data_IF_174830211903
#
_entry.id   IF_174830211903
#
_cell.length_a   1.000
_cell.length_b   1.000
_cell.length_c   1.000
_cell.angle_alpha   90.00
_cell.angle_beta   90.00
_cell.angle_gamma   90.00
#
_symmetry.space_group_name_H-M   'P 1'
#
loop_
_entity.id
_entity.type
_entity.pdbx_description
1 polymer ?
#
# COMPACT_ATOMS: atom_id res chain seq x y z
N UNK A 1 -2.38 -3.34 0.14
CA UNK A 1 -3.21 -1.84 1.50
C UNK A 1 -2.35 -0.99 1.63
N UNK A 2 -2.04 0.13 2.00
CA UNK A 2 -1.07 1.03 2.40
C UNK A 2 -1.84 1.30 3.74
N UNK A 3 -0.94 0.92 4.93
CA UNK A 3 -0.47 1.68 6.28
C UNK A 3 0.32 2.60 6.57
N UNK A 4 0.03 2.92 7.44
CA UNK A 4 0.61 4.24 8.37
C UNK A 4 1.05 3.41 9.39
N UNK A 5 2.15 3.10 9.77
CA UNK A 5 2.99 2.63 11.42
C UNK A 5 3.75 3.55 11.86
N UNK A 6 3.67 4.25 13.19
CA UNK A 6 4.87 4.65 13.84
C UNK A 6 5.52 6.18 12.77
N UNK A 7 4.46 6.83 12.02
CA UNK A 7 5.10 8.04 11.10
C UNK A 7 5.66 7.35 9.55
N UNK A 8 5.59 6.10 9.89
CA UNK A 8 6.04 5.41 8.28
C UNK A 8 4.92 5.03 7.52
N UNK A 9 5.11 4.99 6.19
CA UNK A 9 4.14 4.27 5.48
C UNK A 9 4.68 3.23 4.69
N UNK A 10 3.32 2.06 4.79
CA UNK A 10 3.98 0.57 4.56
C UNK A 10 3.09 0.28 3.89
N UNK A 11 3.84 -0.41 2.75
CA UNK A 11 2.96 -1.00 1.78
C UNK A 11 2.42 -2.90 2.07
N UNK A 12 1.66 -3.22 2.12
CA UNK A 12 0.82 -4.62 2.84
C UNK A 12 0.44 -5.50 1.31
N UNK A 13 0.60 -6.38 1.57
CA UNK A 13 -0.11 -7.87 0.78
C UNK A 13 0.05 -7.55 -0.96
N UNK A 14 1.52 -6.35 -1.52
CA UNK A 14 1.76 -6.54 -2.26
C UNK A 14 2.22 -8.60 -2.86
N UNK A 15 1.91 -8.99 -4.06
CA UNK A 15 2.74 -10.26 -4.12
C UNK A 15 3.47 -9.86 -5.39
N UNK A 16 4.79 -9.59 -4.94
CA UNK A 16 6.15 -9.44 -6.12
C UNK A 16 6.33 -10.99 -6.31
N UNK A 17 6.30 -11.54 -7.39
CA UNK A 17 6.94 -12.93 -7.55
C UNK A 17 8.85 -12.94 -7.57
N UNK A 18 8.89 -14.28 -6.49
CA UNK A 18 10.34 -14.58 -6.88
C UNK A 18 11.26 -14.62 -7.78
N UNK A 19 12.63 -13.91 -8.06
CA UNK A 19 13.29 -13.96 -9.00
C UNK A 19 13.48 -15.51 -9.50
N UNK A 20 13.36 -16.34 -10.36
CA UNK A 20 12.97 -18.19 -10.53
C UNK A 20 14.30 -18.06 -11.05
N UNK A 21 15.75 -17.24 -11.30
CA UNK A 21 16.68 -17.50 -11.59
C UNK A 21 17.75 -16.84 -10.10
N UNK A 22 17.31 -16.49 -9.20
CA UNK A 22 17.72 -15.89 -8.20
C UNK A 22 17.66 -17.28 -7.48
N UNK A 23 19.00 -17.70 -6.55
CA UNK A 23 19.39 -18.99 -5.83
C UNK A 23 18.33 -18.90 -4.40
N UNK A 24 19.08 -18.48 -3.55
CA UNK A 24 18.92 -18.28 -1.88
C UNK A 24 18.73 -17.00 -1.20
N UNK A 25 19.41 -15.93 -2.07
CA UNK A 25 19.04 -14.59 -1.72
C UNK A 25 17.40 -13.70 -2.31
N UNK A 26 16.51 -14.35 -2.58
CA UNK A 26 15.29 -14.53 -3.20
C UNK A 26 14.48 -13.92 -1.79
N UNK A 27 13.39 -12.96 -1.78
CA UNK A 27 12.38 -11.70 -0.91
C UNK A 27 11.53 -12.76 -1.05
N UNK A 28 10.82 -12.41 0.29
CA UNK A 28 9.84 -12.81 0.31
C UNK A 28 8.54 -12.60 0.02
N UNK A 29 7.89 -13.04 -1.24
CA UNK A 29 7.03 -12.79 -2.10
C UNK A 29 5.94 -11.49 -1.76
N UNK A 30 5.35 -11.67 -0.50
CA UNK A 30 4.59 -11.09 0.24
C UNK A 30 4.80 -10.13 1.43
N UNK A 31 6.50 -9.77 1.16
CA UNK A 31 7.29 -8.98 2.05
C UNK A 31 6.50 -7.19 2.28
N UNK A 32 6.05 -6.67 3.47
CA UNK A 32 6.09 -5.65 3.87
C UNK A 32 7.13 -4.85 2.92
N UNK A 33 6.59 -3.42 2.04
CA UNK A 33 7.73 -2.77 2.32
C UNK A 33 7.40 -1.30 2.44
N UNK A 34 8.35 -0.79 2.97
CA UNK A 34 8.64 1.02 3.24
C UNK A 34 8.33 1.46 1.98
N UNK A 35 7.67 3.00 2.01
CA UNK A 35 7.32 3.64 1.00
C UNK A 35 8.19 4.96 1.13
N UNK A 36 8.60 5.60 0.33
CA UNK A 36 9.55 6.72 0.72
C UNK A 36 8.85 8.15 0.55
N UNK A 37 8.15 8.97 1.75
CA UNK A 37 7.22 9.47 1.28
C UNK A 37 8.08 10.70 2.11
N UNK A 38 7.23 12.38 1.71
CA UNK A 38 7.64 13.30 2.79
C UNK A 38 7.01 13.18 3.88
N UNK A 39 7.68 13.96 4.66
CA UNK A 39 6.70 13.75 6.17
C UNK A 39 5.86 14.55 6.41
N UNK A 40 5.54 15.90 5.43
CA UNK A 40 4.28 16.69 5.76
C UNK A 40 3.09 15.21 5.07
N UNK A 41 3.52 14.73 3.81
CA UNK A 41 2.47 13.80 3.38
C UNK A 41 1.93 12.91 3.70
N UNK A 42 2.95 12.27 4.86
CA UNK A 42 2.49 11.47 5.68
C UNK A 42 1.94 11.83 6.70
N UNK A 43 2.09 12.55 7.37
CA UNK A 43 1.60 13.50 8.59
C UNK A 43 -0.22 13.79 7.72
N UNK A 44 -0.58 14.09 6.39
CA UNK A 44 -1.73 14.59 6.15
C UNK A 44 -2.54 13.27 5.72
N UNK A 45 -1.67 12.12 5.52
CA UNK A 45 -2.18 10.69 4.79
C UNK A 45 -2.82 10.07 6.64
N UNK A 46 -2.18 10.34 7.47
CA UNK A 46 -2.33 9.85 8.44
C UNK A 46 -3.65 10.28 9.58
N UNK A 47 -3.74 11.56 9.33
CA UNK A 47 -4.96 12.26 9.52
C UNK A 47 -6.15 12.01 8.92
N UNK A 48 -5.71 11.82 7.36
CA UNK A 48 -7.18 11.13 6.89
C UNK A 48 -7.12 9.89 7.20
N UNK A 49 -6.42 9.12 7.07
CA UNK A 49 -6.92 7.51 7.23
C UNK A 49 -7.23 7.05 8.70
N UNK A 50 -6.89 7.97 9.66
CA UNK A 50 -7.88 7.91 10.76
C UNK A 50 -9.64 8.31 10.96
N UNK A 51 -10.10 8.74 9.63
CA UNK A 51 -10.89 9.64 9.42
C UNK A 51 -12.01 8.04 9.02
N UNK A 52 -13.02 7.99 9.85
CA UNK A 52 -13.68 6.73 9.77
C UNK A 52 -14.47 6.51 8.28
N UNK A 53 -13.73 5.32 7.80
CA UNK A 53 -14.10 4.87 6.24
C UNK A 53 -13.22 4.94 5.39
N UNK A 54 -11.70 5.84 5.60
CA UNK A 54 -10.96 5.99 4.55
C UNK A 54 -9.76 5.08 4.42
N UNK A 55 -9.36 4.59 3.43
CA UNK A 55 -8.39 3.31 2.76
C UNK A 55 -7.61 4.07 1.78
N UNK A 56 -6.15 3.64 2.16
CA UNK A 56 -5.30 4.27 1.34
C UNK A 56 -5.08 3.27 0.55
N UNK A 57 -4.97 3.25 -0.71
CA UNK A 57 -5.43 1.91 -1.86
C UNK A 57 -3.93 2.51 -2.89
N UNK A 58 -3.21 1.26 -3.41
CA UNK A 58 -2.72 1.31 -4.28
C UNK A 58 -3.52 1.55 -5.73
N UNK A 59 -2.79 2.64 -6.56
CA UNK A 59 -3.32 2.82 -8.31
C UNK A 59 -2.44 1.96 -9.04
N UNK A 60 -1.20 2.16 -8.88
CA UNK A 60 -0.63 2.00 -10.08
C UNK A 60 0.60 1.74 -9.51
N UNK A 61 1.72 0.97 -10.44
CA UNK A 61 2.96 0.65 -9.81
C UNK A 61 3.87 0.92 -11.49
N UNK A 62 5.04 1.62 -10.89
CA UNK A 62 5.54 2.42 -12.51
C UNK A 62 7.00 2.64 -12.39
N UNK A 63 7.91 2.23 -13.41
CA UNK A 63 9.01 2.16 -13.54
C UNK A 63 9.79 4.07 -13.59
N UNK A 64 10.36 4.61 -12.62
CA UNK A 64 10.91 5.87 -13.42
C UNK A 64 12.53 6.06 -12.43
N UNK A 65 13.21 6.28 -13.16
CA UNK A 65 15.00 6.40 -13.31
C UNK A 65 15.15 5.16 -12.41
N UNK A 66 15.00 4.28 -13.00
CA UNK A 66 15.61 2.51 -12.38
C UNK A 66 15.00 2.72 -10.50
N UNK A 67 13.77 3.05 -10.83
CA UNK A 67 13.05 3.05 -8.91
C UNK A 67 11.89 2.48 -9.63
N UNK A 68 11.20 1.26 -8.70
CA UNK A 68 9.42 1.53 -8.61
C UNK A 68 8.93 2.45 -7.98
N UNK A 69 8.05 3.62 -8.85
CA UNK A 69 6.90 4.28 -7.83
C UNK A 69 5.52 3.31 -7.90
N UNK A 70 5.32 3.96 -6.31
CA UNK A 70 3.75 3.20 -6.32
C UNK A 70 2.78 5.20 -6.54
N UNK A 71 2.04 4.63 -7.17
CA UNK A 71 1.03 5.91 -6.79
C UNK A 71 -0.16 5.64 -6.11
N UNK A 72 -0.97 5.99 -5.30
CA UNK A 72 -1.79 5.61 -3.91
C UNK A 72 -2.45 6.48 -3.49
N UNK A 73 -4.17 6.86 -3.85
CA UNK A 73 -5.18 7.29 -3.79
C UNK A 73 -5.96 7.16 -2.34
N UNK A 74 -6.51 7.80 -1.95
CA UNK A 74 -7.77 7.49 -0.61
C UNK A 74 -8.99 7.72 -0.80
N UNK A 75 -9.57 5.76 -1.03
CA UNK A 75 -10.58 5.49 -0.98
C UNK A 75 -10.84 5.92 -0.03
N UNK A 76 -12.72 5.66 0.04
CA UNK A 76 -14.03 5.81 0.85
C UNK A 76 -14.26 4.11 0.71
N UNK A 77 -14.90 3.35 1.94
CA UNK A 77 -15.13 2.24 1.67
C UNK A 77 -16.86 2.06 1.41
N UNK A 78 -17.23 1.69 0.09
CA UNK A 78 -18.59 1.34 -0.31
C UNK A 78 -19.22 0.47 0.67
N UNK A 79 -20.40 1.13 1.18
CA UNK A 79 -21.10 0.60 2.02
C UNK A 79 -22.13 -0.21 1.26
N UNK A 80 -21.78 -1.55 0.62
CA UNK A 80 -22.73 -2.13 0.13
C UNK A 80 -22.74 -3.36 0.57
N UNK A 81 -22.76 -3.92 1.48
CA UNK A 81 -22.93 -5.14 2.35
C UNK A 81 -23.95 -5.20 3.16
N UNK A 82 -25.19 -5.56 2.20
CA UNK A 82 -26.17 -6.83 3.35
C UNK A 82 -26.40 -7.37 1.98
N UNK A 83 -26.19 -8.35 1.97
CA UNK A 83 -26.85 -9.26 1.15
C UNK A 83 -27.07 -10.57 1.59
N UNK A 84 -27.51 -10.34 2.77
CA UNK A 84 -28.34 -11.04 3.20
C UNK A 84 -29.87 -11.82 2.38
N UNK A 85 -29.82 -11.76 1.25
CA UNK A 85 -31.47 -12.65 1.00
C UNK A 85 -32.09 -13.96 1.68
N UNK A 86 -32.77 -13.74 2.49
CA UNK A 86 -33.21 -14.68 3.09
C UNK A 86 -33.82 -16.04 2.24
#
# INVERSE_FOLDING_TARGET
VVQIDDHEAWLHNIHVPEYVQGTWTNHAAKRKRKLLLHRAEIDKLESKSQETGHTIVPLALYFKDGRVKVEIALAKGKKEYDKRQT
#
